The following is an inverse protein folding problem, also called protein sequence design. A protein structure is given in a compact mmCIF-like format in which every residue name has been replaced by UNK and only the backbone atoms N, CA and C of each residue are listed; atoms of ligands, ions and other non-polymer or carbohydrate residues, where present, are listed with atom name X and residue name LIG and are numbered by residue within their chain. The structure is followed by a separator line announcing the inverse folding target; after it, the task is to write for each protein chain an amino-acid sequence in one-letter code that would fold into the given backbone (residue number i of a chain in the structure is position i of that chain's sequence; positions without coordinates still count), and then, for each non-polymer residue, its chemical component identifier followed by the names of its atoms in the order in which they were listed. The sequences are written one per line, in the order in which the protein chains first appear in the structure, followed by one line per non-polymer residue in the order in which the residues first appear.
data_IF_940229283396
#
_entry.id   IF_940229283396
#
_cell.length_a   1.000
_cell.length_b   1.000
_cell.length_c   1.000
_cell.angle_alpha   90.00
_cell.angle_beta   90.00
_cell.angle_gamma   90.00
#
_symmetry.space_group_name_H-M   'P 1'
#
loop_
_entity.id
_entity.type
_entity.pdbx_description
1 polymer ?
#
# COMPACT_ATOMS: atom_id res chain seq x y z
N UNK A 1 -37.47 -17.95 -4.04
CA UNK A 1 -36.85 -18.17 -2.57
C UNK A 1 -36.92 -16.87 -2.05
N UNK A 2 -37.39 -16.11 -1.26
CA UNK A 2 -37.10 -15.24 0.07
C UNK A 2 -35.56 -14.76 -0.03
N UNK A 3 -35.25 -13.84 -0.31
CA UNK A 3 -33.69 -13.27 0.13
C UNK A 3 -34.02 -13.24 1.49
N UNK A 4 -32.45 -13.88 2.25
CA UNK A 4 -32.34 -13.82 3.43
C UNK A 4 -32.04 -12.75 4.21
N UNK A 5 -31.98 -12.55 5.26
CA UNK A 5 -31.36 -11.32 5.76
C UNK A 5 -30.25 -10.91 5.59
N UNK A 6 -29.27 -12.01 5.28
CA UNK A 6 -28.07 -11.87 5.31
C UNK A 6 -27.93 -11.42 3.61
N UNK A 7 -28.61 -11.81 3.21
CA UNK A 7 -28.36 -11.52 1.72
C UNK A 7 -28.53 -9.87 1.31
N UNK A 8 -29.59 -9.38 1.88
CA UNK A 8 -29.88 -7.89 1.50
C UNK A 8 -29.08 -7.15 2.20
N UNK A 9 -28.08 -7.30 3.62
CA UNK A 9 -27.43 -6.67 3.92
C UNK A 9 -25.53 -7.12 3.24
N UNK A 10 -25.38 -8.37 2.82
CA UNK A 10 -24.48 -7.66 1.61
C UNK A 10 -24.99 -7.30 0.97
N UNK A 11 -25.62 -7.17 -0.09
CA UNK A 11 -25.93 -6.54 -1.08
C UNK A 11 -26.05 -4.95 -0.87
N UNK A 12 -26.44 -4.38 0.32
CA UNK A 12 -26.45 -2.97 0.46
C UNK A 12 -24.81 -2.66 1.02
N UNK A 13 -24.27 -3.39 1.97
CA UNK A 13 -22.13 -3.26 1.74
C UNK A 13 -21.91 -3.33 0.57
N UNK A 14 -22.32 -4.15 -0.52
CA UNK A 14 -21.37 -4.28 -1.73
C UNK A 14 -21.62 -2.99 -2.56
N UNK A 15 -23.14 -2.18 -2.22
CA UNK A 15 -23.47 -1.03 -2.78
C UNK A 15 -22.81 0.14 -1.89
N UNK A 16 -22.22 0.14 -0.92
CA UNK A 16 -21.57 1.03 -0.20
C UNK A 16 -20.21 1.03 -0.10
N UNK A 17 -20.24 -0.21 -0.69
CA UNK A 17 -18.51 -0.26 -0.82
C UNK A 17 -18.50 -0.33 -2.66
N UNK A 18 -19.31 -0.18 -3.60
CA UNK A 18 -18.90 0.46 -4.82
C UNK A 18 -19.07 2.33 -4.94
N UNK A 19 -20.24 3.09 -3.64
CA UNK A 19 -20.28 4.13 -3.69
C UNK A 19 -19.40 4.55 -2.88
N UNK A 20 -18.19 3.67 -2.11
CA UNK A 20 -17.07 4.68 -1.94
C UNK A 20 -16.95 4.96 -0.44
N UNK A 21 -18.29 4.53 0.47
CA UNK A 21 -18.87 5.23 1.27
C UNK A 21 -18.16 4.42 2.92
N UNK A 22 -18.37 2.91 2.76
CA UNK A 22 -18.13 1.57 3.57
C UNK A 22 -16.00 1.69 3.52
N UNK A 23 -15.73 2.29 5.18
CA UNK A 23 -13.99 2.85 5.32
C UNK A 23 -14.15 1.20 5.47
N UNK A 24 -12.93 0.15 4.48
CA UNK A 24 -12.26 -0.66 5.06
C UNK A 24 -11.86 -1.07 6.81
N UNK A 25 -12.57 -2.14 7.21
CA UNK A 25 -12.28 -2.11 9.10
C UNK A 25 -11.90 -3.83 9.32
N UNK A 26 -10.76 -4.11 10.16
CA UNK A 26 -10.55 -5.16 10.36
C UNK A 26 -11.68 -5.79 11.40
N UNK A 27 -11.40 -7.12 11.62
CA UNK A 27 -12.10 -8.13 11.67
C UNK A 27 -13.06 -7.73 13.03
N UNK A 28 -11.89 -7.31 14.20
CA UNK A 28 -11.87 -6.55 15.32
C UNK A 28 -12.76 -5.27 15.42
N UNK A 29 -13.27 -4.57 14.11
CA UNK A 29 -13.77 -3.36 14.21
C UNK A 29 -12.58 -2.03 14.09
N UNK A 30 -11.49 -2.35 13.46
CA UNK A 30 -10.95 -1.35 13.97
C UNK A 30 -10.34 -0.87 12.34
N UNK A 31 -10.44 1.00 11.47
CA UNK A 31 -9.91 1.06 10.75
C UNK A 31 -8.81 0.59 10.15
N UNK A 32 -8.79 -0.05 8.70
CA UNK A 32 -7.89 -0.47 8.14
C UNK A 32 -6.73 0.77 7.77
N UNK A 33 -5.73 0.70 8.54
CA UNK A 33 -4.78 2.12 7.71
C UNK A 33 -4.68 1.97 6.00
N UNK A 34 -4.65 3.17 5.61
CA UNK A 34 -4.14 3.39 3.97
C UNK A 34 -3.24 2.63 4.13
N UNK A 35 -2.74 1.84 2.62
CA UNK A 35 -1.39 1.36 2.56
C UNK A 35 -0.12 2.74 2.49
N UNK A 36 0.37 2.40 2.76
CA UNK A 36 2.05 3.61 2.39
C UNK A 36 2.26 3.44 0.98
N UNK A 37 2.91 4.95 0.10
CA UNK A 37 3.45 4.72 -0.33
C UNK A 37 4.49 3.38 -0.64
N UNK A 38 4.55 2.82 -1.75
CA UNK A 38 5.72 2.13 -1.53
C UNK A 38 6.16 2.42 -3.16
N UNK A 39 8.42 2.69 -2.97
CA UNK A 39 8.88 2.27 -4.07
C UNK A 39 9.44 1.03 -3.85
N UNK A 40 10.16 0.82 -5.53
CA UNK A 40 10.59 -0.66 -5.90
C UNK A 40 11.97 -0.17 -6.07
N UNK A 41 12.96 -0.53 -5.50
CA UNK A 41 14.19 -0.56 -5.98
C UNK A 41 15.09 -1.34 -7.05
N UNK A 42 15.40 -0.47 -7.83
CA UNK A 42 15.71 -1.08 -9.52
C UNK A 42 16.26 -2.00 -9.58
N UNK A 43 17.44 -2.34 -8.74
CA UNK A 43 18.63 -2.97 -8.46
C UNK A 43 18.17 -4.53 -7.98
N UNK A 44 17.41 -4.53 -6.71
CA UNK A 44 17.23 -6.05 -6.18
C UNK A 44 15.45 -5.94 -5.79
N UNK A 45 14.92 -5.37 -6.89
CA UNK A 45 13.63 -5.26 -6.85
C UNK A 45 12.98 -5.07 -5.38
N UNK A 46 13.13 -4.95 -4.16
CA UNK A 46 12.70 -4.80 -2.69
C UNK A 46 11.98 -3.35 -2.77
N UNK A 47 10.68 -3.48 -1.86
CA UNK A 47 9.66 -3.07 -2.31
C UNK A 47 10.01 -2.30 -0.63
N UNK A 48 10.02 -0.76 -0.48
CA UNK A 48 10.27 -0.28 0.23
C UNK A 48 9.25 1.47 0.92
N UNK A 49 8.88 1.51 1.74
CA UNK A 49 8.22 2.17 2.20
C UNK A 49 9.15 3.75 1.67
N UNK A 50 8.23 4.49 0.29
CA UNK A 50 8.33 5.77 0.27
C UNK A 50 8.13 6.68 1.43
N UNK A 51 7.78 6.94 2.21
CA UNK A 51 7.13 7.81 3.06
C UNK A 51 8.92 8.32 4.01
N UNK A 52 9.40 7.95 3.88
CA UNK A 52 10.90 8.58 4.35
C UNK A 52 12.17 8.36 3.66
N UNK A 53 12.49 9.47 2.65
CA UNK A 53 13.76 8.90 1.74
C UNK A 53 14.94 8.46 2.93
N UNK A 54 15.39 8.80 3.68
CA UNK A 54 15.97 7.83 4.42
C UNK A 54 16.20 6.61 5.00
N UNK A 55 15.10 6.11 4.50
CA UNK A 55 15.16 4.52 4.37
C UNK A 55 15.50 3.85 3.10
N UNK A 56 15.44 4.74 2.25
CA UNK A 56 15.99 4.38 0.70
C UNK A 56 17.25 4.31 0.82
N UNK A 57 17.86 6.14 1.33
CA UNK A 57 19.60 6.35 1.07
C UNK A 57 19.94 4.93 1.95
N UNK A 58 19.82 4.55 3.40
CA UNK A 58 20.29 3.73 4.31
C UNK A 58 20.11 2.12 3.02
N UNK A 59 18.89 2.43 2.18
CA UNK A 59 18.92 0.46 1.69
C UNK A 59 19.85 0.82 0.31
N UNK A 60 20.06 2.66 -0.16
CA UNK A 60 21.41 2.20 -1.30
C UNK A 60 22.72 2.08 -0.97
N UNK A 61 23.10 1.90 0.00
CA UNK A 61 23.99 2.20 1.12
C UNK A 61 24.51 0.64 1.45
N UNK A 62 23.63 0.02 0.95
CA UNK A 62 23.64 -1.64 1.41
C UNK A 62 24.27 -2.02 -0.13
N UNK A 63 23.82 -1.92 -0.90
CA UNK A 63 24.37 -1.87 -3.07
C UNK A 63 26.12 -1.55 -2.70
N UNK A 64 26.80 -1.86 -3.61
CA UNK A 64 28.10 -1.58 -4.09
C UNK A 64 28.51 -0.09 -4.58
N UNK A 65 29.16 0.72 -4.21
CA UNK A 65 29.79 1.64 -4.30
C UNK A 65 29.12 2.02 -6.05
N UNK A 66 29.28 1.34 -6.89
CA UNK A 66 28.79 1.73 -8.66
C UNK A 66 27.26 1.87 -8.31
N UNK A 67 26.14 1.57 -7.72
CA UNK A 67 25.00 1.38 -7.71
C UNK A 67 24.49 2.68 -6.57
N UNK A 68 24.46 4.35 -6.78
CA UNK A 68 24.02 4.78 -5.96
C UNK A 68 22.46 5.02 -5.55
N UNK A 69 21.70 6.10 -4.51
CA UNK A 69 20.72 6.25 -4.65
C UNK A 69 19.85 6.58 -5.33
N UNK A 70 20.10 7.56 -6.73
CA UNK A 70 19.42 7.92 -7.77
C UNK A 70 19.56 7.07 -8.55
N UNK A 71 20.29 5.65 -8.89
CA UNK A 71 20.11 4.66 -9.53
C UNK A 71 19.51 3.63 -8.90
N UNK A 72 18.90 3.63 -7.48
CA UNK A 72 18.06 2.68 -6.92
C UNK A 72 16.34 3.46 -7.28
N UNK A 73 16.30 4.67 -6.97
CA UNK A 73 15.44 5.23 -6.98
C UNK A 73 14.97 6.31 -7.91
N UNK A 74 14.83 6.68 -9.13
CA UNK A 74 15.32 7.64 -10.32
C UNK A 74 14.17 7.97 -9.77
N UNK A 75 13.19 8.00 -9.80
CA UNK A 75 11.88 9.07 -9.07
C UNK A 75 11.54 9.65 -7.71
N UNK A 76 12.42 9.14 -6.97
CA UNK A 76 12.04 9.65 -5.58
C UNK A 76 13.38 10.42 -4.87
N UNK A 77 14.59 10.24 -6.02
CA UNK A 77 15.61 10.85 -5.49
C UNK A 77 16.19 12.04 -7.25
N UNK A 78 15.41 12.68 -7.49
CA UNK A 78 14.93 13.72 -8.68
C UNK A 78 15.98 14.91 -8.25
#
# INVERSE_FOLDING_TARGET
MPITKKDRVHREQKKAEAAGTRVPVHKNGTPVKAAKPKSICAYCRKELDNTNLKILEQHASTHSDAWTKEKCWPNEFK
#
